data_IF_978690286977
#
_entry.id   IF_978690286977
#
_cell.length_a   1.000
_cell.length_b   1.000
_cell.length_c   1.000
_cell.angle_alpha   90.00
_cell.angle_beta   90.00
_cell.angle_gamma   90.00
#
_symmetry.space_group_name_H-M   'P 1'
#
loop_
_entity.id
_entity.type
_entity.pdbx_description
1 polymer ?
#
# COMPACT_ATOMS: atom_id res chain seq x y z
N UNK A 1 1.93 -18.26 -44.52
CA UNK A 1 0.78 -18.47 -44.48
C UNK A 1 0.56 -17.23 -43.21
N UNK A 2 -0.66 -16.83 -42.99
CA UNK A 2 -1.39 -15.76 -42.24
C UNK A 2 -1.19 -16.41 -40.63
N UNK A 3 -0.40 -16.06 -39.86
CA UNK A 3 -0.41 -15.87 -38.75
C UNK A 3 -1.77 -15.46 -37.89
N UNK A 4 -2.95 -16.07 -37.07
CA UNK A 4 -3.64 -15.28 -36.48
C UNK A 4 -3.22 -14.93 -35.03
N UNK A 5 -2.92 -14.03 -34.61
CA UNK A 5 -2.92 -13.23 -33.72
C UNK A 5 -4.88 -13.35 -32.70
N UNK A 6 -4.81 -14.32 -31.99
CA UNK A 6 -6.11 -14.10 -31.07
C UNK A 6 -5.75 -12.75 -30.32
N UNK A 7 -6.57 -12.30 -30.20
CA UNK A 7 -7.09 -10.87 -29.28
C UNK A 7 -8.37 -11.35 -28.42
N UNK A 8 -7.87 -11.54 -27.03
CA UNK A 8 -9.15 -11.40 -26.06
C UNK A 8 -9.57 -10.09 -25.81
N UNK A 9 -10.34 -9.56 -26.53
CA UNK A 9 -11.11 -8.04 -26.49
C UNK A 9 -12.41 -8.24 -25.38
N UNK A 10 -11.55 -7.56 -24.09
CA UNK A 10 -12.61 -7.31 -22.75
C UNK A 10 -13.62 -6.32 -23.39
N UNK A 11 -14.40 -6.82 -23.53
CA UNK A 11 -16.31 -5.83 -24.33
C UNK A 11 -16.13 -4.62 -23.15
N UNK A 12 -15.80 -3.97 -22.98
CA UNK A 12 -15.91 -2.91 -21.81
C UNK A 12 -17.92 -2.49 -22.19
N UNK A 13 -18.54 -2.77 -21.91
CA UNK A 13 -19.85 -2.65 -22.32
C UNK A 13 -20.77 -1.24 -22.05
N UNK A 14 -20.22 -0.40 -23.20
CA UNK A 14 -20.84 1.12 -22.81
C UNK A 14 -22.66 0.97 -23.31
N UNK A 15 -23.42 0.75 -21.46
CA UNK A 15 -24.34 1.01 -21.40
C UNK A 15 -24.95 2.48 -21.58
N UNK A 16 -25.21 2.89 -22.93
CA UNK A 16 -26.09 3.98 -23.55
C UNK A 16 -27.51 4.16 -22.30
N UNK A 17 -27.66 5.75 -21.64
CA UNK A 17 -28.76 6.06 -20.41
C UNK A 17 -29.71 6.32 -21.75
N UNK A 18 -30.86 6.07 -22.29
CA UNK A 18 -32.03 6.41 -22.87
C UNK A 18 -33.26 6.15 -22.37
N UNK A 19 -33.41 6.73 -20.71
CA UNK A 19 -34.82 7.20 -20.58
C UNK A 19 -36.06 7.25 -20.69
N UNK A 20 -36.94 6.71 -20.16
CA UNK A 20 -38.39 7.64 -20.21
C UNK A 20 -38.92 6.63 -18.29
N UNK A 21 -39.40 7.97 -17.77
CA UNK A 21 -40.60 7.91 -16.46
C UNK A 21 -41.13 6.63 -16.25
N UNK A 22 -41.25 6.89 -14.68
CA UNK A 22 -42.07 5.99 -13.99
C UNK A 22 -41.92 5.49 -12.72
N UNK A 23 -43.20 6.15 -11.77
CA UNK A 23 -43.16 6.15 -10.41
C UNK A 23 -43.30 4.36 -10.15
N UNK A 24 -42.37 3.64 -9.41
CA UNK A 24 -43.34 3.42 -7.89
C UNK A 24 -42.08 3.01 -6.87
N UNK A 25 -42.17 2.83 -5.83
CA UNK A 25 -41.23 2.51 -4.41
C UNK A 25 -41.03 0.96 -3.92
N UNK A 26 -40.30 0.50 -4.35
CA UNK A 26 -39.82 -0.40 -3.20
C UNK A 26 -38.02 -0.34 -3.03
N UNK A 27 -37.67 -0.48 -1.75
CA UNK A 27 -36.14 -0.49 -1.63
C UNK A 27 -35.25 -1.81 -1.82
N UNK A 28 -34.23 -2.02 -2.39
CA UNK A 28 -33.41 -2.74 -2.23
C UNK A 28 -32.08 -3.02 -2.14
N UNK A 29 -31.39 -2.88 -0.81
CA UNK A 29 -29.88 -2.66 -0.74
C UNK A 29 -29.44 -4.44 -2.37
N UNK A 30 -27.30 -3.31 -1.81
CA UNK A 30 -26.89 -3.64 -3.05
C UNK A 30 -25.32 -3.17 -2.78
N UNK A 31 -25.18 -3.68 -1.76
CA UNK A 31 -23.29 -3.53 -1.03
C UNK A 31 -22.12 -4.14 -2.17
N UNK A 32 -21.16 -3.42 -2.17
CA UNK A 32 -20.12 -3.57 -2.87
C UNK A 32 -19.60 -5.63 -2.07
N UNK A 33 -19.75 -6.08 -3.21
CA UNK A 33 -18.96 -7.17 -2.64
C UNK A 33 -17.14 -7.69 -3.23
N UNK A 34 -16.52 -8.30 -2.41
CA UNK A 34 -15.39 -8.44 -2.61
C UNK A 34 -15.12 -9.51 -2.92
N UNK A 35 -14.29 -9.81 -4.60
CA UNK A 35 -14.24 -10.91 -4.82
C UNK A 35 -12.89 -11.52 -4.90
N UNK A 36 -12.17 -12.75 -3.82
CA UNK A 36 -11.05 -13.22 -3.28
C UNK A 36 -10.88 -14.86 -3.81
N UNK A 37 -10.10 -14.76 -5.10
CA UNK A 37 -9.89 -15.77 -5.57
C UNK A 37 -8.57 -16.38 -5.25
N UNK A 38 -9.01 -17.50 -4.87
CA UNK A 38 -8.13 -18.71 -4.35
C UNK A 38 -8.21 -19.72 -4.89
N UNK A 39 -6.48 -19.90 -6.38
CA UNK A 39 -6.41 -20.92 -6.87
C UNK A 39 -5.67 -22.28 -6.57
N UNK A 40 -6.28 -23.45 -6.29
CA UNK A 40 -5.28 -24.67 -6.17
C UNK A 40 -5.19 -25.72 -6.82
N UNK A 41 -3.75 -25.62 -6.88
CA UNK A 41 -3.32 -27.11 -7.65
C UNK A 41 -3.30 -27.87 -7.16
N UNK A 42 -3.75 -28.88 -8.44
CA UNK A 42 -3.81 -30.17 -8.79
C UNK A 42 -3.55 -31.21 -9.57
N UNK A 43 -2.17 -32.01 -9.54
CA UNK A 43 -1.37 -32.30 -10.54
C UNK A 43 -2.02 -33.81 -11.01
N UNK A 44 -2.14 -34.08 -11.90
CA UNK A 44 -2.34 -35.39 -12.51
C UNK A 44 -2.29 -35.12 -13.99
N UNK A 45 -1.53 -35.68 -15.13
CA UNK A 45 -1.09 -37.29 -14.33
C UNK A 45 -1.33 -38.38 -15.77
N UNK A 46 -0.40 -38.24 -16.76
CA UNK A 46 -0.68 -39.27 -17.88
C UNK A 46 0.76 -39.29 -19.07
N UNK A 47 1.01 -40.65 -18.40
CA UNK A 47 2.44 -41.22 -19.85
C UNK A 47 2.14 -41.32 -21.23
N UNK A 48 2.73 -41.26 -22.13
CA UNK A 48 3.23 -41.69 -23.77
C UNK A 48 4.96 -41.58 -24.30
N UNK A 49 4.96 -42.87 -24.92
CA UNK A 49 6.55 -42.97 -25.01
C UNK A 49 7.18 -42.62 -26.01
N UNK A 50 7.93 -42.57 -26.52
CA UNK A 50 9.92 -43.06 -26.81
C UNK A 50 9.76 -42.66 -28.50
N UNK A 51 11.23 -42.82 -28.63
CA UNK A 51 12.17 -42.71 -30.05
C UNK A 51 12.42 -41.56 -30.81
N UNK A 52 13.20 -40.82 -31.01
CA UNK A 52 14.69 -41.45 -31.67
C UNK A 52 15.10 -40.54 -32.83
N UNK A 53 16.82 -40.61 -33.17
CA UNK A 53 18.06 -40.91 -32.37
C UNK A 53 18.49 -39.13 -32.45
N UNK A 54 19.73 -38.86 -32.30
CA UNK A 54 21.15 -39.95 -32.69
C UNK A 54 22.41 -38.77 -32.18
N UNK A 55 23.88 -40.03 -32.39
CA UNK A 55 24.77 -38.82 -32.05
C UNK A 55 25.67 -37.38 -31.19
N UNK A 56 26.35 -37.95 -30.35
CA UNK A 56 28.07 -38.25 -30.42
C UNK A 56 28.35 -37.13 -30.86
N UNK A 57 29.62 -35.95 -29.87
CA UNK A 57 30.82 -37.11 -29.53
C UNK A 57 31.18 -37.25 -27.59
N UNK A 58 32.51 -37.55 -27.16
CA UNK A 58 33.07 -37.66 -26.35
C UNK A 58 34.33 -37.17 -25.72
N UNK A 59 34.33 -36.79 -24.85
CA UNK A 59 35.82 -36.60 -24.28
C UNK A 59 35.91 -36.92 -22.75
N UNK A 60 36.86 -37.98 -21.95
CA UNK A 60 36.75 -38.31 -20.18
C UNK A 60 38.30 -38.14 -20.16
N UNK A 61 38.19 -37.60 -18.96
CA UNK A 61 39.25 -37.70 -18.08
C UNK A 61 39.11 -37.94 -16.74
N UNK A 62 38.84 -38.93 -15.45
CA UNK A 62 39.26 -39.47 -14.63
C UNK A 62 39.93 -38.60 -13.66
N UNK A 63 39.25 -39.07 -11.85
CA UNK A 63 39.76 -38.36 -10.85
C UNK A 63 41.09 -38.98 -10.76
N UNK A 64 42.22 -38.72 -9.33
CA UNK A 64 42.82 -39.09 -8.48
C UNK A 64 42.74 -38.44 -7.47
N UNK A 65 42.60 -38.92 -5.97
CA UNK A 65 42.64 -38.89 -5.09
C UNK A 65 43.96 -38.74 -4.17
N UNK A 66 44.88 -38.26 -3.02
CA UNK A 66 45.45 -38.76 -2.55
C UNK A 66 45.75 -37.53 -0.91
N UNK A 67 46.07 -38.30 0.16
CA UNK A 67 45.81 -37.09 0.75
C UNK A 67 47.35 -37.46 2.10
N UNK A 68 47.87 -35.97 2.87
CA UNK A 68 48.73 -36.09 3.60
C UNK A 68 48.36 -34.71 4.76
N UNK A 69 48.26 -35.09 6.25
CA UNK A 69 48.68 -35.57 7.18
C UNK A 69 49.42 -34.59 7.56
N UNK A 70 49.55 -34.87 9.34
CA UNK A 70 49.63 -33.39 9.87
C UNK A 70 48.79 -33.83 11.45
N UNK A 71 49.69 -34.42 12.71
CA UNK A 71 49.07 -34.95 13.77
C UNK A 71 49.67 -34.14 14.92
N UNK A 72 48.10 -34.15 16.57
CA UNK A 72 48.37 -33.98 17.26
C UNK A 72 47.56 -32.76 18.11
N UNK A 73 46.82 -32.97 19.21
CA UNK A 73 46.72 -33.64 20.75
C UNK A 73 46.87 -32.92 22.13
N UNK A 74 46.36 -32.83 22.65
CA UNK A 74 45.25 -33.49 23.09
C UNK A 74 44.96 -32.86 24.67
N UNK A 75 43.47 -33.44 25.15
CA UNK A 75 43.44 -34.17 26.86
C UNK A 75 43.01 -33.02 27.64
N UNK A 76 41.69 -33.03 28.21
CA UNK A 76 41.14 -33.13 29.62
C UNK A 76 41.76 -31.63 30.72
N UNK A 77 40.72 -31.78 31.80
CA UNK A 77 39.36 -31.43 32.13
C UNK A 77 38.86 -31.52 33.57
N UNK A 78 38.54 -30.61 34.20
CA UNK A 78 37.70 -30.69 35.69
C UNK A 78 36.32 -29.30 36.04
N UNK A 79 35.58 -29.54 36.19
CA UNK A 79 34.59 -29.42 37.61
C UNK A 79 34.24 -27.85 37.95
N UNK A 80 33.82 -27.35 38.58
CA UNK A 80 32.33 -27.87 38.99
C UNK A 80 31.54 -26.78 40.11
N UNK A 81 30.12 -27.22 40.21
CA UNK A 81 29.47 -26.54 40.72
C UNK A 81 29.22 -25.16 40.90
N UNK A 82 27.35 -24.52 41.27
CA UNK A 82 26.68 -24.76 41.64
C UNK A 82 25.64 -23.24 41.67
N UNK A 83 24.06 -23.43 42.02
CA UNK A 83 23.02 -24.58 42.61
C UNK A 83 21.64 -24.59 42.27
N UNK A 84 20.95 -25.32 42.30
CA UNK A 84 19.44 -25.16 42.05
C UNK A 84 18.53 -24.83 43.18
N UNK A 85 17.04 -24.13 42.69
CA UNK A 85 15.62 -24.06 43.21
C UNK A 85 15.34 -23.36 42.55
N UNK A 86 14.11 -23.66 41.44
CA UNK A 86 12.72 -24.38 41.82
C UNK A 86 11.67 -23.98 42.92
N UNK A 87 10.47 -23.80 42.72
CA UNK A 87 9.58 -24.14 43.39
C UNK A 87 8.52 -23.65 42.96
N UNK A 88 7.03 -23.86 43.51
CA UNK A 88 5.91 -23.23 42.37
C UNK A 88 4.59 -22.68 43.53
N UNK A 89 4.00 -22.22 42.28
CA UNK A 89 2.41 -21.63 42.27
C UNK A 89 1.79 -21.65 43.48
N UNK A 90 0.64 -20.75 44.27
CA UNK A 90 -0.85 -20.38 44.54
C UNK A 90 -1.23 -20.14 43.84
N UNK A 91 -2.73 -20.22 43.72
CA UNK A 91 -3.68 -19.10 43.70
C UNK A 91 -4.48 -18.70 44.51
N UNK A 92 -5.08 -17.45 44.52
CA UNK A 92 -6.14 -16.73 45.27
C UNK A 92 -7.39 -15.93 44.30
N UNK A 93 -8.12 -16.62 44.47
CA UNK A 93 -9.44 -16.01 43.78
C UNK A 93 -10.17 -14.88 44.78
N UNK A 94 -10.47 -14.09 44.06
CA UNK A 94 -11.80 -13.17 44.96
C UNK A 94 -12.73 -12.83 43.47
N UNK A 95 -13.84 -12.47 43.87
CA UNK A 95 -15.00 -12.27 42.88
C UNK A 95 -15.87 -11.24 43.30
N UNK A 96 -15.79 -9.59 43.18
CA UNK A 96 -16.40 -8.72 43.84
C UNK A 96 -16.80 -7.88 42.25
N UNK A 97 -18.36 -7.16 41.92
CA UNK A 97 -19.03 -6.76 40.66
C UNK A 97 -19.49 -5.89 41.03
N UNK A 98 -19.13 -4.50 40.25
CA UNK A 98 -19.86 -3.56 40.04
C UNK A 98 -19.69 -2.73 38.87
N UNK A 99 -20.32 -2.60 38.12
CA UNK A 99 -20.56 -2.01 36.72
C UNK A 99 -20.70 -0.57 36.88
N UNK A 100 -19.33 0.00 36.01
CA UNK A 100 -19.72 1.39 35.45
C UNK A 100 -19.57 1.12 33.96
N UNK A 101 -20.21 2.29 33.14
CA UNK A 101 -20.06 1.84 31.38
C UNK A 101 -19.59 3.02 30.81
N UNK A 102 -18.03 3.18 30.77
CA UNK A 102 -17.49 4.26 30.02
C UNK A 102 -16.65 3.38 28.83
N UNK A 103 -16.82 2.69 28.41
CA UNK A 103 -15.42 2.23 27.06
C UNK A 103 -15.02 3.52 26.72
N UNK A 104 -13.74 3.75 26.87
CA UNK A 104 -13.09 4.75 26.73
C UNK A 104 -11.64 3.98 25.55
N UNK A 105 -11.70 3.89 24.35
CA UNK A 105 -10.77 3.65 23.85
C UNK A 105 -9.05 3.35 23.80
N UNK A 106 -8.82 2.78 25.01
CA UNK A 106 -7.74 2.71 25.29
C UNK A 106 -6.61 1.60 24.99
N UNK A 107 -5.82 1.40 23.99
CA UNK A 107 -5.57 0.28 22.98
C UNK A 107 -4.88 -0.43 23.30
N UNK A 108 -4.98 -1.18 24.65
CA UNK A 108 -4.49 -2.06 25.50
C UNK A 108 -5.00 -3.53 25.30
N UNK A 109 -6.13 -3.99 24.71
CA UNK A 109 -6.39 -5.29 23.94
C UNK A 109 -5.86 -6.16 22.79
N UNK A 110 -4.63 -6.30 23.14
CA UNK A 110 -4.21 -6.62 21.97
C UNK A 110 -4.57 -8.51 22.06
N UNK A 111 -5.39 -8.71 21.83
CA UNK A 111 -5.66 -10.56 21.47
C UNK A 111 -4.75 -11.11 20.57
N UNK A 112 -3.38 -11.91 21.34
CA UNK A 112 -2.62 -12.97 20.91
C UNK A 112 -3.67 -14.03 19.46
N UNK A 113 -5.06 -14.36 19.76
CA UNK A 113 -5.53 -15.61 19.26
C UNK A 113 -6.13 -15.12 17.69
N UNK A 114 -6.08 -14.07 17.09
CA UNK A 114 -6.93 -13.20 16.31
C UNK A 114 -6.00 -14.24 14.92
N UNK A 115 -7.09 -14.92 14.18
CA UNK A 115 -6.89 -15.90 13.36
C UNK A 115 -6.72 -14.50 12.15
N UNK A 116 -5.55 -14.90 11.59
CA UNK A 116 -5.18 -13.41 10.51
C UNK A 116 -5.28 -14.15 8.91
N UNK A 117 -5.71 -15.41 9.00
CA UNK A 117 -6.62 -16.06 7.44
C UNK A 117 -8.00 -15.72 7.66
N UNK A 118 -8.94 -14.82 9.01
CA UNK A 118 -10.10 -14.88 8.66
C UNK A 118 -10.68 -13.44 8.13
N UNK A 119 -11.59 -13.25 7.47
CA UNK A 119 -12.56 -11.87 7.17
C UNK A 119 -13.10 -11.25 7.98
N UNK A 120 -11.89 -9.69 8.47
CA UNK A 120 -12.49 -9.18 9.65
C UNK A 120 -13.22 -7.74 8.79
N UNK A 121 -13.53 -8.18 6.98
CA UNK A 121 -14.21 -6.72 6.74
C UNK A 121 -15.56 -6.18 6.94
N UNK A 122 -16.42 -7.26 8.14
CA UNK A 122 -17.63 -6.72 8.72
C UNK A 122 -17.67 -6.02 10.02
N UNK A 123 -16.68 -6.66 10.56
CA UNK A 123 -15.98 -5.94 12.31
C UNK A 123 -15.08 -4.20 12.02
N UNK A 124 -14.43 -4.49 11.03
CA UNK A 124 -13.54 -2.90 10.38
C UNK A 124 -14.97 -1.94 9.95
N UNK A 125 -15.85 -2.49 9.25
CA UNK A 125 -16.76 -1.55 9.12
C UNK A 125 -17.53 -1.21 10.15
N UNK A 126 -17.83 -1.95 10.78
CA UNK A 126 -18.77 -1.64 12.29
C UNK A 126 -17.83 -0.82 13.05
N UNK A 127 -16.39 -0.74 13.68
CA UNK A 127 -16.06 -0.31 14.22
C UNK A 127 -15.63 1.54 13.42
N UNK A 128 -15.62 1.19 12.11
CA UNK A 128 -15.66 2.36 11.56
C UNK A 128 -17.03 3.44 11.71
N UNK A 129 -18.04 2.88 11.02
CA UNK A 129 -19.79 3.12 11.18
C UNK A 129 -19.78 3.86 12.78
N UNK A 130 -18.91 3.02 13.77
CA UNK A 130 -19.11 3.75 15.00
C UNK A 130 -18.46 4.50 15.45
N UNK A 131 -17.17 4.82 14.87
CA UNK A 131 -15.95 5.90 14.70
C UNK A 131 -16.87 7.30 13.86
N UNK A 132 -17.37 7.24 13.26
CA UNK A 132 -18.19 8.63 12.38
C UNK A 132 -19.39 8.44 13.13
N UNK A 133 -19.89 7.62 13.63
CA UNK A 133 -21.41 7.64 14.46
C UNK A 133 -21.01 8.53 16.09
N UNK A 134 -20.01 8.16 16.47
CA UNK A 134 -19.31 9.30 17.70
C UNK A 134 -18.89 10.49 17.59
N UNK A 135 -18.28 11.07 16.47
CA UNK A 135 -17.76 12.06 15.70
C UNK A 135 -18.73 13.35 15.94
N UNK A 136 -18.15 14.57 16.24
CA UNK A 136 -19.05 15.98 16.49
C UNK A 136 -18.56 16.78 14.81
N UNK A 137 -17.76 16.72 14.25
CA UNK A 137 -17.49 16.85 12.97
C UNK A 137 -16.29 15.88 12.02
N UNK A 138 -15.84 16.24 10.73
CA UNK A 138 -15.94 15.79 9.84
C UNK A 138 -13.91 15.63 10.11
N UNK A 139 -13.69 16.15 10.77
CA UNK A 139 -12.31 16.60 11.53
C UNK A 139 -12.32 15.32 12.81
N UNK A 140 -13.04 15.35 13.70
CA UNK A 140 -12.80 14.83 14.68
C UNK A 140 -13.23 12.92 14.03
N UNK A 141 -13.89 13.21 13.08
CA UNK A 141 -13.91 11.38 12.50
C UNK A 141 -13.31 11.04 11.41
N UNK A 142 -11.92 12.01 10.80
CA UNK A 142 -11.01 11.32 10.20
C UNK A 142 -9.72 11.00 11.41
N UNK A 143 -10.00 11.93 12.66
CA UNK A 143 -9.20 11.34 14.13
C UNK A 143 -9.27 10.23 14.23
N UNK A 144 -10.90 9.70 14.44
CA UNK A 144 -11.31 8.67 14.65
C UNK A 144 -11.16 7.30 13.77
N UNK A 145 -11.63 7.58 13.00
CA UNK A 145 -10.94 6.26 11.84
C UNK A 145 -9.81 6.44 11.89
N UNK A 146 -8.36 7.32 12.03
CA UNK A 146 -7.09 7.07 12.16
C UNK A 146 -7.21 6.33 13.56
N UNK A 147 -7.47 5.94 14.40
CA UNK A 147 -7.79 5.48 15.70
C UNK A 147 -7.96 4.16 15.36
N UNK A 148 -9.07 3.96 14.35
CA UNK A 148 -9.60 2.48 13.74
C UNK A 148 -8.19 1.62 12.84
N UNK A 149 -7.82 2.85 12.24
CA UNK A 149 -6.69 2.59 11.38
C UNK A 149 -5.31 1.51 12.02
N UNK A 150 -5.20 2.49 13.36
CA UNK A 150 -4.09 2.11 13.85
C UNK A 150 -4.47 0.71 15.01
N UNK A 151 -5.22 0.98 15.46
CA UNK A 151 -6.19 -0.36 16.26
C UNK A 151 -5.87 -1.84 14.83
N UNK A 152 -6.14 -1.56 13.95
CA UNK A 152 -6.09 -2.99 12.54
C UNK A 152 -4.37 -3.19 12.56
N UNK A 153 -3.52 -2.24 12.52
CA UNK A 153 -2.02 -2.07 12.12
C UNK A 153 -1.27 -2.78 13.15
N UNK A 154 -1.81 -2.13 14.43
CA UNK A 154 -1.27 -2.86 16.05
C UNK A 154 -1.64 -4.81 16.00
N UNK A 155 -2.60 -5.09 15.30
CA UNK A 155 -3.25 -6.59 15.19
C UNK A 155 -2.04 -6.94 13.92
N UNK A 156 -2.47 -6.40 12.69
CA UNK A 156 -1.62 -6.44 12.02
C UNK A 156 0.62 -6.68 12.14
N UNK A 157 0.35 -6.29 13.04
CA UNK A 157 1.98 -6.10 13.74
C UNK A 157 2.38 -7.08 14.34
N UNK A 158 1.05 -8.03 14.56
CA UNK A 158 1.40 -9.28 15.27
C UNK A 158 1.45 -10.86 14.73
N UNK A 159 1.68 -10.19 13.06
CA UNK A 159 1.10 -11.51 12.17
C UNK A 159 3.04 -12.04 12.47
N UNK A 160 3.46 -13.55 12.12
CA UNK A 160 5.05 -13.51 11.88
C UNK A 160 5.16 -14.50 10.50
N UNK A 161 4.21 -15.27 10.33
CA UNK A 161 4.26 -15.83 8.91
C UNK A 161 3.86 -14.66 7.51
N UNK A 162 4.56 -15.17 6.59
CA UNK A 162 4.72 -14.26 5.55
C UNK A 162 3.08 -13.80 5.02
N UNK A 163 2.65 -15.33 5.32
CA UNK A 163 0.77 -15.33 5.05
C UNK A 163 0.02 -14.84 5.67
N UNK A 164 0.39 -14.82 7.06
CA UNK A 164 -0.51 -14.19 7.83
C UNK A 164 0.15 -12.32 7.73
N UNK A 165 0.94 -12.22 7.32
CA UNK A 165 1.10 -10.97 7.25
C UNK A 165 0.60 -10.17 6.16
N UNK A 166 0.62 -10.86 5.26
CA UNK A 166 0.25 -10.53 3.52
C UNK A 166 -1.28 -10.24 3.71
N UNK A 167 -2.31 -11.43 4.44
CA UNK A 167 -3.74 -11.10 4.76
C UNK A 167 -3.60 -9.72 5.19
N UNK A 168 -3.26 -9.99 6.38
CA UNK A 168 -3.11 -8.72 7.86
C UNK A 168 -2.95 -7.46 7.19
N UNK A 169 -2.21 -7.02 6.01
CA UNK A 169 -1.89 -5.62 5.67
C UNK A 169 -2.75 -5.15 5.07
N UNK A 170 -4.05 -5.98 4.47
CA UNK A 170 -5.09 -5.48 4.21
C UNK A 170 -5.99 -4.72 4.67
N UNK A 171 -5.99 -5.22 6.51
CA UNK A 171 -6.79 -4.21 7.07
C UNK A 171 -7.05 -3.12 7.25
N UNK A 172 -6.17 -2.37 7.42
CA UNK A 172 -5.87 -0.87 7.66
C UNK A 172 -6.67 -0.07 6.20
N UNK A 173 -6.21 -0.83 4.92
CA UNK A 173 -6.22 -0.69 3.80
C UNK A 173 -8.04 -0.75 3.98
N UNK A 174 -9.18 -1.57 4.01
CA UNK A 174 -10.48 -2.11 4.38
C UNK A 174 -10.80 -0.63 5.13
N UNK A 175 -10.16 -0.18 6.18
CA UNK A 175 -10.58 0.81 7.27
C UNK A 175 -10.95 1.96 6.38
N UNK A 176 -9.76 2.53 5.84
CA UNK A 176 -9.63 3.93 4.75
C UNK A 176 -10.73 3.43 3.63
N UNK A 177 -10.81 2.40 2.86
CA UNK A 177 -11.76 2.48 1.90
C UNK A 177 -13.72 2.04 2.23
N UNK A 178 -13.60 1.76 3.85
CA UNK A 178 -15.11 1.87 4.29
C UNK A 178 -15.34 3.31 4.70
N UNK A 179 -14.09 3.93 5.09
CA UNK A 179 -14.26 5.75 5.34
C UNK A 179 -14.63 6.31 4.05
N UNK A 180 -13.47 5.38 2.49
CA UNK A 180 -13.88 6.23 1.30
C UNK A 180 -15.16 6.61 0.89
N UNK A 181 -16.00 5.76 0.89
CA UNK A 181 -17.42 5.15 0.47
C UNK A 181 -18.09 5.71 1.59
N UNK A 182 -18.00 6.08 2.71
CA UNK A 182 -18.67 6.90 3.46
C UNK A 182 -18.79 8.14 3.19
N UNK A 183 -17.24 8.78 3.42
CA UNK A 183 -17.61 9.87 2.53
C UNK A 183 -18.49 10.24 1.28
N UNK A 184 -17.81 9.55 0.29
CA UNK A 184 -18.40 9.44 -0.84
C UNK A 184 -20.12 9.41 -1.15
N UNK A 185 -20.89 8.56 -0.24
CA UNK A 185 -22.09 8.56 -0.09
C UNK A 185 -22.43 9.99 0.50
N UNK A 186 -22.17 10.67 1.32
CA UNK A 186 -22.78 11.79 2.39
C UNK A 186 -22.76 13.03 1.25
N UNK A 187 -20.94 13.49 0.27
CA UNK A 187 -21.03 13.75 -0.63
C UNK A 187 -22.40 13.28 -1.56
N UNK A 188 -22.45 12.58 -2.26
CA UNK A 188 -23.30 12.35 -3.05
C UNK A 188 -24.52 12.81 -2.72
N UNK A 189 -24.97 12.81 -1.66
CA UNK A 189 -26.45 13.02 -1.06
C UNK A 189 -26.13 14.70 -0.58
N UNK A 190 -25.36 15.39 -0.23
CA UNK A 190 -25.33 16.58 0.09
C UNK A 190 -24.77 17.67 -0.79
N UNK A 191 -23.84 17.51 -2.09
CA UNK A 191 -23.55 18.23 -3.29
C UNK A 191 -24.45 18.96 -3.89
N UNK A 192 -24.68 19.81 -4.31
CA UNK A 192 -24.91 20.06 -5.29
C UNK A 192 -24.71 19.24 -7.05
N UNK A 193 -25.60 19.48 -7.62
CA UNK A 193 -25.44 18.37 -8.86
C UNK A 193 -24.01 18.77 -10.00
N UNK A 194 -23.70 20.16 -9.77
CA UNK A 194 -22.10 20.51 -10.21
C UNK A 194 -21.13 20.12 -9.42
N UNK A 195 -21.19 20.23 -8.09
CA UNK A 195 -20.47 19.67 -7.41
C UNK A 195 -20.08 18.58 -7.43
N UNK A 196 -21.11 17.74 -7.35
CA UNK A 196 -21.11 15.94 -7.51
C UNK A 196 -20.20 15.75 -8.76
N UNK A 197 -20.84 16.68 -10.11
CA UNK A 197 -20.04 16.06 -11.21
C UNK A 197 -18.87 16.09 -11.29
N UNK A 198 -18.18 17.36 -10.69
CA UNK A 198 -16.92 17.97 -10.75
C UNK A 198 -15.76 17.11 -9.52
N UNK A 199 -16.65 16.62 -8.86
CA UNK A 199 -15.88 15.29 -7.97
C UNK A 199 -16.02 13.48 -8.68
N UNK A 200 -17.21 14.04 -9.21
CA UNK A 200 -17.14 12.25 -9.52
C UNK A 200 -15.98 11.94 -11.16
N UNK A 201 -15.64 13.23 -11.78
CA UNK A 201 -14.59 13.20 -12.75
C UNK A 201 -13.52 13.56 -11.99
N UNK A 202 -12.98 13.86 -10.97
CA UNK A 202 -12.54 13.76 -10.06
C UNK A 202 -11.81 12.28 -9.76
N UNK A 203 -12.84 11.55 -9.40
CA UNK A 203 -12.73 10.23 -8.39
C UNK A 203 -12.56 8.99 -9.53
N UNK A 204 -12.68 9.75 -10.58
CA UNK A 204 -12.24 8.71 -11.72
C UNK A 204 -10.84 8.81 -12.39
N UNK A 205 -10.39 10.19 -12.74
CA UNK A 205 -9.31 9.63 -12.85
C UNK A 205 -8.48 9.72 -11.87
N UNK A 206 -8.19 9.12 -10.60
CA UNK A 206 -8.14 9.16 -9.62
C UNK A 206 -7.60 7.32 -9.38
N UNK A 207 -9.05 7.13 -9.62
CA UNK A 207 -9.11 5.56 -9.98
C UNK A 207 -8.44 5.04 -11.34
N UNK A 208 -8.08 5.66 -11.97
CA UNK A 208 -7.52 5.57 -13.49
C UNK A 208 -6.03 5.49 -13.11
N UNK A 209 -5.20 6.61 -12.24
CA UNK A 209 -3.96 6.13 -11.87
C UNK A 209 -3.51 5.33 -11.29
N UNK A 210 -4.47 4.86 -10.38
CA UNK A 210 -3.71 4.17 -8.92
C UNK A 210 -2.69 2.75 -9.25
N UNK A 211 -3.18 2.23 -10.29
CA UNK A 211 -2.44 0.98 -10.95
C UNK A 211 -1.37 1.70 -11.41
N UNK A 212 -0.66 2.53 -12.14
CA UNK A 212 0.21 3.14 -12.87
C UNK A 212 1.10 3.50 -12.21
N UNK A 213 0.25 4.38 -10.45
CA UNK A 213 1.36 5.15 -9.44
C UNK A 213 1.92 3.56 -8.19
N UNK A 214 1.24 2.50 -8.04
CA UNK A 214 1.77 1.58 -7.21
C UNK A 214 2.99 0.87 -8.38
N UNK A 215 2.92 0.46 -9.83
CA UNK A 215 3.76 0.33 -10.19
C UNK A 215 5.15 1.29 -10.62
N UNK A 216 5.00 2.62 -10.25
CA UNK A 216 6.24 3.88 -9.93
C UNK A 216 6.74 3.32 -8.70
N UNK A 217 5.82 2.95 -7.79
CA UNK A 217 5.96 3.22 -6.20
C UNK A 217 6.84 2.06 -6.03
N UNK A 218 6.38 0.95 -5.90
CA UNK A 218 6.11 -0.19 -5.57
C UNK A 218 7.42 -1.36 -6.25
N UNK A 219 7.38 -1.19 -7.99
CA UNK A 219 7.75 -2.03 -8.59
C UNK A 219 6.81 -2.57 -9.80
N UNK A 220 6.54 -3.66 -10.39
CA UNK A 220 5.90 -4.65 -10.82
C UNK A 220 6.12 -5.80 -10.17
N UNK A 221 4.85 -6.30 -10.04
CA UNK A 221 4.32 -7.59 -8.96
C UNK A 221 5.25 -8.62 -9.41
N UNK A 222 5.87 -9.40 -10.69
CA UNK A 222 6.56 -9.68 -11.14
C UNK A 222 8.41 -10.28 -10.95
N UNK A 223 9.03 -8.79 -10.16
CA UNK A 223 9.64 -8.63 -9.07
C UNK A 223 10.07 -8.23 -8.11
N UNK A 224 8.90 -8.31 -7.47
CA UNK A 224 8.69 -7.95 -6.36
C UNK A 224 8.43 -9.05 -5.41
N UNK A 225 7.80 -10.28 -5.86
CA UNK A 225 7.66 -11.59 -5.02
C UNK A 225 6.79 -11.83 -4.15
N UNK A 226 6.90 -12.58 -3.37
CA UNK A 226 6.02 -12.60 -1.77
C UNK A 226 5.78 -11.69 -1.21
N UNK A 227 6.31 -10.89 -1.02
CA UNK A 227 6.53 -9.48 -0.15
C UNK A 227 5.42 -8.26 -0.69
N UNK A 228 5.55 -8.55 -2.32
CA UNK A 228 4.35 -8.06 -3.11
C UNK A 228 2.86 -6.87 -2.37
N UNK A 229 2.52 -8.36 -1.77
CA UNK A 229 1.14 -7.85 -1.22
C UNK A 229 0.73 -7.13 0.33
N UNK A 230 1.92 -7.04 0.57
CA UNK A 230 2.29 -6.00 2.50
C UNK A 230 2.68 -4.81 1.31
N UNK A 231 3.76 -4.67 0.19
CA UNK A 231 4.08 -3.07 -0.54
C UNK A 231 2.60 -2.62 -0.96
N UNK A 232 1.69 -3.16 -1.73
CA UNK A 232 0.40 -3.13 -2.58
C UNK A 232 0.06 -2.55 -1.79
N UNK A 233 -0.83 -3.41 -0.32
CA UNK A 233 -1.80 -2.47 0.31
C UNK A 233 -1.09 -1.47 0.95
N UNK A 234 0.15 -1.07 1.61
CA UNK A 234 0.94 0.00 2.23
C UNK A 234 0.83 1.11 1.36
N UNK A 235 0.75 0.95 0.04
CA UNK A 235 0.87 1.87 -0.92
C UNK A 235 -0.60 2.16 -1.29
N UNK A 236 -1.85 1.34 -1.47
CA UNK A 236 -3.20 1.63 -1.93
C UNK A 236 -3.76 2.15 -0.33
N UNK A 237 -3.08 1.52 1.19
CA UNK A 237 -3.78 2.66 1.95
C UNK A 237 -3.12 4.30 2.17
N UNK A 238 -1.79 4.49 1.87
CA UNK A 238 -1.38 5.95 1.93
C UNK A 238 -2.47 6.84 0.74
N UNK A 239 -2.48 6.45 -0.10
CA UNK A 239 -3.09 6.56 -1.84
C UNK A 239 -4.94 6.75 -1.04
N UNK A 240 -5.32 5.95 -0.49
CA UNK A 240 -6.88 5.99 0.10
C UNK A 240 -6.94 6.61 1.42
N UNK A 241 -6.01 7.22 1.97
CA UNK A 241 -5.69 7.71 3.16
C UNK A 241 -5.74 9.42 2.65
N UNK A 242 -5.27 9.49 1.64
CA UNK A 242 -5.00 10.98 1.09
C UNK A 242 -6.12 11.42 0.65
N UNK A 243 -7.01 10.47 -0.61
CA UNK A 243 -8.48 10.77 -0.94
C UNK A 243 -9.18 10.75 0.27
N UNK A 244 -9.09 10.11 1.34
CA UNK A 244 -10.68 10.36 2.05
C UNK A 244 -10.07 11.83 2.79
N UNK A 245 -9.13 12.45 3.06
CA UNK A 245 -8.52 13.55 3.18
C UNK A 245 -9.04 14.69 2.44
N UNK A 246 -9.16 14.51 1.13
CA UNK A 246 -10.07 15.23 0.31
C UNK A 246 -11.20 15.47 0.08
N UNK A 247 -11.97 14.22 0.63
CA UNK A 247 -12.90 14.03 0.29
C UNK A 247 -13.62 15.03 1.81
N UNK A 248 -13.08 14.49 2.88
CA UNK A 248 -13.56 15.04 4.10
C UNK A 248 -13.33 16.86 3.99
N UNK A 249 -12.26 17.31 3.24
CA UNK A 249 -12.45 18.91 3.34
C UNK A 249 -13.46 19.14 2.26
N UNK A 250 -13.79 18.69 1.26
CA UNK A 250 -15.23 18.83 -0.06
C UNK A 250 -16.28 18.82 0.99
N UNK A 251 -16.33 17.90 1.71
CA UNK A 251 -17.46 17.25 2.55
C UNK A 251 -17.82 18.72 3.88
N UNK A 252 -16.95 18.86 4.22
CA UNK A 252 -16.84 20.08 5.11
C UNK A 252 -17.11 21.57 4.67
N UNK A 253 -16.62 21.71 3.31
CA UNK A 253 -17.01 23.13 2.57
C UNK A 253 -18.33 23.09 1.74
N UNK A 254 -19.14 21.71 1.67
CA UNK A 254 -20.45 21.62 1.34
C UNK A 254 -21.46 21.84 2.63
N UNK A 255 -20.91 21.14 4.03
CA UNK A 255 -21.28 21.51 5.00
C UNK A 255 -21.49 23.17 5.51
N UNK A 256 -20.35 23.59 5.00
CA UNK A 256 -20.22 25.23 5.85
C UNK A 256 -19.51 24.58 7.15
N UNK A 257 -18.41 23.79 7.41
CA UNK A 257 -18.17 23.85 8.74
C UNK A 257 -16.61 23.67 8.41
N UNK A 258 -15.67 24.31 9.51
CA UNK A 258 -14.64 24.20 8.94
C UNK A 258 -13.32 23.04 9.33
N UNK A 259 -12.53 22.61 8.40
CA UNK A 259 -11.57 21.48 8.07
C UNK A 259 -10.11 22.64 8.05
N UNK A 260 -9.22 21.48 8.70
CA UNK A 260 -7.64 21.77 8.80
C UNK A 260 -7.08 20.65 7.82
N UNK A 261 -6.72 21.14 6.91
CA UNK A 261 -5.90 20.02 5.96
C UNK A 261 -4.79 19.75 6.89
N UNK A 262 -4.62 17.99 7.61
CA UNK A 262 -3.17 17.47 8.14
C UNK A 262 -1.68 18.14 7.57
N UNK A 263 -0.80 17.99 7.78
CA UNK A 263 0.54 18.40 7.49
C UNK A 263 1.15 17.16 6.87
N UNK A 264 1.54 17.13 5.85
CA UNK A 264 2.20 15.97 4.95
C UNK A 264 3.70 15.50 5.53
N UNK A 265 3.91 14.33 6.04
CA UNK A 265 5.16 13.67 5.94
C UNK A 265 6.10 14.19 4.49
N UNK A 266 7.48 13.74 4.43
CA UNK A 266 8.28 13.73 3.28
C UNK A 266 8.19 12.61 2.15
N UNK A 267 7.63 11.72 2.94
CA UNK A 267 7.77 10.32 1.76
C UNK A 267 6.01 10.56 1.03
N UNK A 268 6.34 9.89 -0.19
CA UNK A 268 4.86 9.48 -1.08
C UNK A 268 4.85 9.80 -2.33
N UNK A 269 4.02 9.40 -3.28
CA UNK A 269 3.83 9.59 -4.72
C UNK A 269 3.44 10.98 -5.24
N UNK A 270 4.03 11.60 -6.09
CA UNK A 270 3.35 12.56 -6.74
C UNK A 270 3.27 12.37 -8.49
N UNK A 271 2.76 12.84 -9.17
CA UNK A 271 2.57 12.98 -10.95
C UNK A 271 2.35 14.24 -11.54
N UNK A 272 3.10 14.38 -12.91
CA UNK A 272 2.55 14.89 -13.85
C UNK A 272 1.53 14.56 -14.85
N UNK A 273 0.14 14.80 -14.39
CA UNK A 273 -0.90 13.93 -15.56
C UNK A 273 -0.95 14.95 -16.87
N UNK A 274 -0.12 16.27 -17.21
CA UNK A 274 -0.70 16.98 -17.96
C UNK A 274 -2.33 17.50 -18.23
N UNK A 275 -3.51 17.37 -16.96
CA UNK A 275 -4.60 17.13 -17.54
C UNK A 275 -5.36 16.03 -18.37
N UNK A 276 -4.63 15.13 -18.35
CA UNK A 276 -5.03 14.34 -19.36
C UNK A 276 -5.91 13.06 -18.20
N UNK A 277 -5.38 12.86 -17.15
CA UNK A 277 -6.29 11.53 -16.55
C UNK A 277 -5.27 10.36 -16.89
N UNK A 278 -3.73 10.55 -17.77
CA UNK A 278 -3.02 9.43 -17.65
C UNK A 278 -1.40 9.80 -17.09
N UNK A 279 -0.62 9.27 -16.71
CA UNK A 279 0.68 9.72 -15.85
C UNK A 279 1.50 9.86 -17.08
N UNK A 280 1.88 11.09 -16.72
CA UNK A 280 3.59 11.30 -17.94
C UNK A 280 4.77 11.43 -17.14
N UNK A 281 5.07 12.32 -15.91
CA UNK A 281 6.16 12.14 -15.77
C UNK A 281 5.71 11.74 -13.86
N UNK A 282 6.62 11.02 -12.86
CA UNK A 282 6.57 10.77 -11.68
C UNK A 282 7.88 11.28 -10.77
N UNK A 283 7.25 11.24 -9.17
CA UNK A 283 8.42 11.57 -8.08
C UNK A 283 7.85 10.67 -7.06
N UNK A 284 8.56 9.98 -6.89
CA UNK A 284 7.97 8.69 -5.82
C UNK A 284 9.26 9.30 -4.62
N UNK A 285 9.10 9.61 -3.28
CA UNK A 285 9.99 9.79 -2.41
C UNK A 285 9.49 8.93 -1.40
N UNK A 286 10.34 7.78 -1.17
CA UNK A 286 10.91 6.99 -0.04
C UNK A 286 11.90 6.62 0.64
N UNK A 287 11.59 5.49 1.68
CA UNK A 287 12.71 5.19 2.33
C UNK A 287 13.25 3.80 1.74
N UNK A 288 14.55 3.38 1.43
CA UNK A 288 14.64 2.61 1.31
C UNK A 288 15.28 1.32 2.62
N UNK A 289 15.80 -0.06 2.07
CA UNK A 289 15.70 -1.03 3.42
C UNK A 289 17.05 -0.65 3.86
N UNK A 290 17.77 -0.06 3.46
CA UNK A 290 18.87 0.33 4.78
C UNK A 290 18.67 1.60 5.96
N UNK A 291 17.23 2.17 5.30
CA UNK A 291 16.83 3.11 6.04
C UNK A 291 17.34 4.53 5.40
N UNK A 292 17.81 4.18 4.14
CA UNK A 292 18.36 6.01 3.49
C UNK A 292 16.95 6.41 2.38
N UNK A 293 17.21 7.35 2.32
CA UNK A 293 16.20 8.70 1.56
C UNK A 293 16.89 8.65 0.23
N UNK A 294 15.76 7.92 -0.42
CA UNK A 294 15.40 7.07 -1.69
C UNK A 294 14.39 8.32 -2.37
N UNK A 295 15.05 9.17 -3.58
CA UNK A 295 14.18 9.59 -4.42
C UNK A 295 14.04 9.36 -5.53
N UNK A 296 13.00 8.72 -6.43
CA UNK A 296 12.75 8.25 -8.43
C UNK A 296 12.07 9.45 -8.60
N UNK A 297 12.36 9.40 -9.97
CA UNK A 297 11.94 10.62 -10.83
C UNK A 297 11.73 10.27 -12.20
N UNK A 298 10.72 9.85 -13.03
CA UNK A 298 10.51 9.83 -14.31
C UNK A 298 9.66 11.00 -14.76
N UNK A 299 10.93 10.85 -16.01
CA UNK A 299 10.34 12.95 -16.96
C UNK A 299 9.99 12.38 -17.72
N UNK A 300 8.98 12.42 -18.48
CA UNK A 300 8.22 12.17 -20.05
C UNK A 300 9.15 12.13 -21.08
N UNK A 301 9.65 11.53 -21.86
CA UNK A 301 10.37 11.13 -22.54
C UNK A 301 11.93 11.52 -22.56
N UNK A 302 12.23 12.24 -21.48
CA UNK A 302 13.38 13.06 -20.94
C UNK A 302 14.75 11.71 -20.45
N UNK A 303 14.05 11.64 -19.31
CA UNK A 303 15.30 10.32 -18.52
C UNK A 303 14.27 10.26 -16.91
N UNK A 304 14.89 9.15 -16.54
CA UNK A 304 14.89 8.43 -15.20
C UNK A 304 16.23 9.02 -14.60
N UNK A 305 15.59 8.89 -12.89
CA UNK A 305 16.65 9.11 -12.22
C UNK A 305 16.37 8.60 -11.07
N UNK A 306 17.59 8.21 -10.43
CA UNK A 306 17.31 7.51 -9.23
C UNK A 306 18.28 7.74 -7.98
N UNK A 307 17.93 8.49 -7.16
CA UNK A 307 19.16 8.85 -6.39
C UNK A 307 18.72 8.98 -4.81
N UNK A 308 19.91 9.72 -3.90
CA UNK A 308 19.29 10.14 -2.76
C UNK A 308 19.54 11.35 -2.69
N UNK A 309 18.60 11.30 -1.09
CA UNK A 309 18.38 13.00 -1.05
C UNK A 309 18.28 13.42 0.60
N UNK A 310 18.92 14.44 0.78
CA UNK A 310 19.45 15.34 1.88
C UNK A 310 18.05 16.14 2.53
N UNK A 311 17.20 16.13 3.87
CA UNK A 311 16.58 16.78 4.06
C UNK A 311 17.19 18.02 4.72
N UNK A 312 16.53 19.14 3.64
CA UNK A 312 17.18 20.68 4.71
C UNK A 312 16.15 21.17 4.94
N UNK A 313 15.09 20.72 5.74
CA UNK A 313 14.02 21.13 6.45
C UNK A 313 12.97 21.68 5.64
N UNK A 314 11.81 22.67 6.01
CA UNK A 314 10.91 22.97 5.48
C UNK A 314 10.20 23.04 3.93
N UNK A 315 10.26 21.36 3.97
CA UNK A 315 10.10 20.66 2.84
C UNK A 315 11.10 21.16 1.12
N UNK A 316 11.98 21.18 1.70
CA UNK A 316 13.25 21.27 0.80
C UNK A 316 14.21 20.09 1.02
N UNK A 317 14.15 19.61 -0.26
CA UNK A 317 15.07 18.13 -0.15
C UNK A 317 16.28 17.99 -1.26
N UNK A 318 17.54 18.07 -0.45
CA UNK A 318 18.67 18.28 -1.93
C UNK A 318 19.33 16.70 -2.24
N UNK A 319 18.69 16.66 -3.84
CA UNK A 319 19.02 15.49 -4.68
C UNK A 319 20.02 15.11 -4.87
N UNK A 320 20.44 13.75 -4.94
CA UNK A 320 21.66 13.76 -6.16
C UNK A 320 21.12 12.37 -6.56
N UNK A 321 21.59 12.42 -8.09
CA UNK A 321 21.22 11.46 -9.34
C UNK A 321 22.43 10.01 -8.71
N UNK A 322 21.98 8.90 -8.75
CA UNK A 322 23.48 7.66 -8.39
C UNK A 322 23.71 7.58 -9.74
N UNK A 323 23.39 7.51 -11.18
CA UNK A 323 24.15 7.39 -12.41
C UNK A 323 24.47 8.05 -12.90
N UNK A 324 24.52 9.14 -13.17
CA UNK A 324 24.78 10.57 -13.89
C UNK A 324 25.24 12.15 -13.21
N UNK A 325 25.07 12.10 -11.74
CA UNK A 325 25.34 13.36 -10.75
C UNK A 325 24.39 14.49 -11.31
N UNK A 326 23.73 14.20 -11.82
CA UNK A 326 22.32 15.19 -12.03
C UNK A 326 22.19 15.39 -10.43
N UNK A 327 21.76 16.53 -10.27
CA UNK A 327 21.23 17.32 -9.45
C UNK A 327 20.24 18.29 -9.05
N UNK A 328 19.48 18.55 -8.18
CA UNK A 328 18.43 19.44 -8.09
C UNK A 328 17.73 19.27 -6.43
N UNK A 329 16.77 20.34 -6.65
CA UNK A 329 16.06 21.24 -5.08
C UNK A 329 14.94 20.24 -5.54
N UNK A 330 14.36 19.38 -4.99
CA UNK A 330 12.75 18.28 -4.79
C UNK A 330 12.06 19.76 -3.49
N UNK A 331 10.99 20.18 -3.98
CA UNK A 331 10.15 20.85 -3.08
C UNK A 331 8.95 20.74 -2.75
N UNK A 332 8.21 20.11 -1.33
CA UNK A 332 7.22 19.52 -1.39
C UNK A 332 6.43 20.81 -0.61
N UNK A 333 5.10 21.08 -1.28
CA UNK A 333 4.08 22.21 -0.85
C UNK A 333 2.94 21.53 -0.62
N UNK A 334 3.07 20.90 0.85
CA UNK A 334 2.30 20.07 1.56
C UNK A 334 1.53 19.83 0.17
N UNK A 335 -0.10 19.79 0.49
CA UNK A 335 -1.11 19.60 -0.54
C UNK A 335 -1.75 20.13 -1.91
N UNK A 336 -0.61 21.09 -2.21
CA UNK A 336 -0.45 21.47 -3.84
C UNK A 336 0.68 20.69 -4.30
N UNK A 337 1.20 19.62 -4.26
CA UNK A 337 2.10 18.71 -4.80
C UNK A 337 3.54 19.38 -4.52
N UNK A 338 4.77 19.07 -5.28
CA UNK A 338 5.78 19.12 -5.19
C UNK A 338 6.33 19.65 -6.31
N UNK A 339 7.66 20.35 -7.07
CA UNK A 339 8.67 20.24 -7.56
C UNK A 339 10.10 19.94 -7.56
N UNK A 340 10.37 19.59 -8.60
CA UNK A 340 11.74 19.20 -8.98
C UNK A 340 12.92 20.77 -10.02
N UNK A 341 13.58 21.46 -9.24
CA UNK A 341 14.61 22.07 -9.65
C UNK A 341 15.71 21.92 -9.56
N UNK A 342 15.93 21.86 -11.34
CA UNK A 342 17.80 21.12 -11.41
C UNK A 342 18.90 22.03 -11.32
N UNK A 343 19.64 21.79 -10.44
CA UNK A 343 20.81 22.48 -10.18
C UNK A 343 22.18 22.19 -10.53
N UNK A 344 22.47 21.03 -11.52
CA UNK A 344 23.15 20.52 -11.91
C UNK A 344 22.75 19.71 -12.83
N UNK A 345 22.26 19.80 -13.99
CA UNK A 345 22.42 19.08 -15.13
C UNK A 345 23.74 18.21 -15.85
N UNK A 346 22.70 17.44 -17.14
CA UNK A 346 23.71 17.22 -17.74
C UNK A 346 23.41 17.42 -19.68
N UNK A 347 23.47 16.38 -20.10
CA UNK A 347 23.58 16.75 -21.57
C UNK A 347 21.70 15.94 -22.09
N UNK A 348 20.81 15.91 -21.63
CA UNK A 348 19.69 15.55 -21.65
C UNK A 348 18.90 16.65 -20.62
N UNK A 349 19.11 16.45 -19.24
CA UNK A 349 18.30 17.45 -18.45
C UNK A 349 18.74 18.74 -18.17
N UNK A 350 18.44 19.64 -18.20
CA UNK A 350 19.13 21.11 -18.62
C UNK A 350 19.35 21.74 -16.98
N UNK A 351 20.33 22.16 -16.49
CA UNK A 351 20.79 23.13 -15.42
C UNK A 351 19.23 24.47 -15.70
N UNK A 352 18.69 24.84 -14.28
CA UNK A 352 17.80 25.70 -14.34
C UNK A 352 16.58 24.97 -14.72
N UNK A 353 16.48 23.73 -15.35
CA UNK A 353 14.54 23.08 -15.42
C UNK A 353 13.57 22.78 -14.26
N UNK A 354 12.53 22.66 -14.58
CA UNK A 354 11.69 22.65 -13.50
C UNK A 354 10.51 22.22 -13.78
N UNK A 355 10.67 21.01 -13.29
CA UNK A 355 9.04 19.77 -13.53
C UNK A 355 8.53 20.00 -12.12
N UNK A 356 7.34 19.60 -12.09
CA UNK A 356 6.42 20.09 -11.32
C UNK A 356 4.97 18.59 -11.28
N UNK A 357 4.69 18.12 -10.15
CA UNK A 357 3.78 17.23 -9.97
C UNK A 357 2.63 17.34 -9.09
N UNK A 358 1.58 17.08 -9.22
CA UNK A 358 0.66 17.23 -8.57
C UNK A 358 0.00 16.06 -7.50
N UNK A 359 -0.43 15.64 -6.79
CA UNK A 359 -0.88 14.80 -5.69
C UNK A 359 -2.05 14.13 -6.37
N UNK A 360 -1.87 12.34 -6.29
CA UNK A 360 -2.95 11.79 -6.73
C UNK A 360 -4.15 11.61 -5.46
N UNK A 361 -4.97 12.51 -5.71
CA UNK A 361 -5.83 12.90 -4.91
C UNK A 361 -6.95 11.83 -4.93
#
# INVERSE_FOLDING_TARGET
MKRKTVFCALMITILTLAGCSGEVAEGNDAGFETVNETQTEQESGADAEAQDSSDAEASDNTVTDTEADGESASVEKSEDSDTSAAEASQETADSSKSSDSKETVTGSDVDPTKDFMADYSADIKKDVDAAIAGASSVQDELDAVSKVADKYRKFASKAVGQADMNMASNWSLTVWDSELNSLWDRISKSADAKGKDDLLAKQRTWNSMKDSVIIADIGPREESGTIYPLLYNGCMENLTYNRCIVLANELAKINGDSFKMPERGIYGTYVDDQGTGEIYSTLVITQGMEGDNVAKIALYREKDLEGSFTDKGNGELEFTDNASGVKGIIKLNGWDGATFEVTQGDEIVATGEKHTFGIIF
#
